data_IF_752528086145
#
_entry.id   IF_752528086145
#
_cell.length_a   1.000
_cell.length_b   1.000
_cell.length_c   1.000
_cell.angle_alpha   90.00
_cell.angle_beta   90.00
_cell.angle_gamma   90.00
#
_symmetry.space_group_name_H-M   'P 1'
#
loop_
_entity.id
_entity.type
_entity.pdbx_description
1 polymer ?
#
# COMPACT_ATOMS: atom_id res chain seq x y z
N UNK A 1 -70.58 -29.73 -43.79
CA UNK A 1 -69.05 -29.01 -44.07
C UNK A 1 -68.89 -28.42 -43.62
N UNK A 2 -67.94 -28.27 -42.17
CA UNK A 2 -67.25 -27.92 -41.78
C UNK A 2 -65.90 -27.56 -41.09
N UNK A 3 -65.56 -26.74 -41.68
CA UNK A 3 -63.84 -26.52 -41.33
C UNK A 3 -63.41 -25.89 -39.43
N UNK A 4 -62.90 -26.80 -39.37
CA UNK A 4 -61.99 -27.37 -37.76
C UNK A 4 -61.37 -26.23 -38.33
N UNK A 5 -61.19 -25.17 -37.00
CA UNK A 5 -60.16 -24.19 -36.45
C UNK A 5 -59.17 -24.66 -35.53
N UNK A 6 -57.76 -24.77 -36.16
CA UNK A 6 -56.65 -24.88 -35.40
C UNK A 6 -56.51 -23.65 -34.59
N UNK A 7 -56.11 -23.76 -33.33
CA UNK A 7 -55.75 -22.57 -32.49
C UNK A 7 -54.36 -23.63 -31.80
N UNK A 8 -53.59 -23.06 -32.74
CA UNK A 8 -52.12 -23.23 -31.76
C UNK A 8 -51.37 -22.48 -30.80
N UNK A 9 -50.87 -22.90 -29.92
CA UNK A 9 -50.32 -22.32 -28.29
C UNK A 9 -49.75 -21.51 -28.92
N UNK A 10 -49.07 -20.09 -28.52
CA UNK A 10 -48.04 -18.90 -28.26
C UNK A 10 -47.27 -19.52 -27.42
N UNK A 11 -45.85 -19.99 -27.75
CA UNK A 11 -45.19 -19.93 -26.68
C UNK A 11 -44.27 -19.09 -26.32
N UNK A 12 -44.58 -18.08 -25.13
CA UNK A 12 -44.01 -16.90 -24.79
C UNK A 12 -42.21 -17.40 -24.34
N UNK A 13 -41.42 -17.10 -24.70
CA UNK A 13 -40.03 -17.00 -24.43
C UNK A 13 -40.02 -15.88 -23.62
N UNK A 14 -39.75 -16.39 -22.24
CA UNK A 14 -39.01 -15.44 -21.60
C UNK A 14 -37.52 -15.13 -21.47
N UNK A 15 -37.11 -14.32 -22.53
CA UNK A 15 -35.55 -13.98 -22.04
C UNK A 15 -35.09 -13.75 -20.24
N UNK A 16 -34.51 -14.08 -19.81
CA UNK A 16 -34.34 -13.96 -18.40
C UNK A 16 -32.99 -13.29 -18.99
N UNK A 17 -32.21 -12.07 -19.05
CA UNK A 17 -31.50 -11.64 -18.57
C UNK A 17 -30.08 -11.34 -17.84
N UNK A 18 -29.70 -12.71 -17.57
CA UNK A 18 -29.04 -12.47 -16.43
C UNK A 18 -27.60 -11.56 -16.64
N UNK A 19 -28.59 -10.13 -15.36
CA UNK A 19 -27.33 -8.91 -15.62
C UNK A 19 -26.29 -9.42 -14.61
N UNK A 20 -24.91 -9.72 -15.36
CA UNK A 20 -23.64 -9.72 -14.77
C UNK A 20 -23.43 -8.97 -13.56
N UNK A 21 -22.85 -9.21 -12.13
CA UNK A 21 -22.52 -8.52 -11.29
C UNK A 21 -21.51 -7.15 -11.54
N UNK A 22 -21.51 -5.89 -12.09
CA UNK A 22 -20.80 -5.23 -12.29
C UNK A 22 -19.88 -5.23 -10.65
N UNK A 23 -18.42 -5.70 -11.05
CA UNK A 23 -17.59 -5.80 -10.80
C UNK A 23 -16.75 -4.84 -9.75
N UNK A 24 -17.54 -4.12 -8.66
CA UNK A 24 -17.08 -3.06 -8.10
C UNK A 24 -15.79 -3.51 -7.68
N UNK A 25 -14.63 -2.27 -8.33
CA UNK A 25 -13.19 -2.59 -8.38
C UNK A 25 -13.03 -1.59 -6.80
N UNK A 26 -12.39 -2.42 -5.97
CA UNK A 26 -12.24 -2.18 -4.52
C UNK A 26 -11.03 -0.78 -4.94
N UNK A 27 -10.95 0.66 -4.63
CA UNK A 27 -10.21 1.44 -4.48
C UNK A 27 -8.75 0.95 -4.14
N UNK A 28 -7.95 1.26 -5.33
CA UNK A 28 -6.60 1.41 -5.20
C UNK A 28 -5.87 2.29 -3.92
N UNK A 29 -5.33 1.40 -3.09
CA UNK A 29 -4.82 2.08 -1.87
C UNK A 29 -3.55 3.19 -2.32
N UNK A 30 -4.03 4.33 -1.74
CA UNK A 30 -2.86 5.09 -1.64
C UNK A 30 -1.52 4.55 -1.55
N UNK A 31 -0.87 5.43 -2.79
CA UNK A 31 0.67 5.19 -2.62
C UNK A 31 1.28 6.65 -2.03
N UNK A 32 1.86 6.18 -0.66
CA UNK A 32 2.19 7.90 0.22
C UNK A 32 3.67 7.91 -0.38
N UNK A 33 4.58 7.44 -0.91
CA UNK A 33 6.02 7.02 -1.49
C UNK A 33 5.84 8.33 -2.63
N UNK A 34 5.19 8.44 -3.31
CA UNK A 34 5.18 10.23 -4.08
C UNK A 34 4.85 11.17 -3.55
N UNK A 35 4.38 11.17 -2.35
CA UNK A 35 4.24 13.00 -1.63
C UNK A 35 5.61 12.96 -0.71
N UNK A 36 6.81 12.15 -0.52
CA UNK A 36 8.19 12.31 -0.06
C UNK A 36 9.00 13.47 -0.49
N UNK A 37 9.62 14.05 0.17
CA UNK A 37 10.51 15.04 -0.55
C UNK A 37 11.87 14.91 -0.07
N UNK A 38 12.89 14.23 -0.61
CA UNK A 38 14.02 14.00 -0.70
C UNK A 38 14.99 15.26 -0.55
N UNK A 39 15.61 16.13 0.76
CA UNK A 39 16.02 17.11 0.80
C UNK A 39 17.38 16.60 0.70
N UNK A 40 18.77 17.40 -0.20
CA UNK A 40 20.11 17.43 0.43
C UNK A 40 20.66 18.90 1.90
N UNK A 41 19.33 19.31 2.17
CA UNK A 41 19.54 20.60 3.01
C UNK A 41 19.10 19.89 4.37
N UNK A 42 19.33 20.97 5.32
CA UNK A 42 18.44 20.62 6.61
C UNK A 42 17.28 21.54 6.29
N UNK A 43 16.39 21.37 6.97
CA UNK A 43 15.14 21.76 7.09
C UNK A 43 13.95 21.56 6.20
N UNK A 44 12.66 22.34 6.70
CA UNK A 44 11.50 21.55 5.53
C UNK A 44 11.89 22.47 4.24
N UNK A 45 11.00 21.56 3.31
CA UNK A 45 10.78 22.44 2.10
C UNK A 45 10.22 23.44 1.93
N UNK A 46 10.18 24.28 1.02
CA UNK A 46 9.93 25.52 0.69
C UNK A 46 8.11 25.15 0.27
N UNK A 47 7.11 26.13 0.73
CA UNK A 47 5.39 25.52 0.71
C UNK A 47 4.77 26.93 0.58
N UNK A 48 3.61 27.06 0.17
CA UNK A 48 2.70 27.96 0.32
C UNK A 48 2.34 28.12 2.21
N UNK A 49 1.99 29.45 2.24
CA UNK A 49 2.00 29.79 3.62
C UNK A 49 0.79 28.90 4.13
N UNK A 50 0.99 28.44 5.37
CA UNK A 50 -0.04 27.62 6.49
C UNK A 50 0.31 25.89 5.74
N UNK A 51 1.44 25.55 5.27
CA UNK A 51 1.91 24.33 4.71
C UNK A 51 2.93 23.78 6.67
N UNK A 52 2.19 22.85 6.77
CA UNK A 52 2.91 22.38 8.35
C UNK A 52 3.41 21.03 7.40
N UNK A 53 4.37 20.57 7.70
CA UNK A 53 5.81 20.02 7.36
C UNK A 53 6.21 18.67 8.37
N UNK A 54 6.57 17.59 8.49
CA UNK A 54 7.05 16.93 9.29
C UNK A 54 8.24 16.09 8.47
N UNK A 55 9.04 15.57 8.99
CA UNK A 55 10.49 14.56 8.77
C UNK A 55 10.42 13.49 9.83
N UNK A 56 10.66 12.31 8.93
CA UNK A 56 10.95 10.96 10.02
C UNK A 56 12.05 10.86 8.96
N UNK A 57 12.71 9.85 9.78
CA UNK A 57 13.92 8.66 9.33
C UNK A 57 13.05 7.64 8.75
N UNK A 58 13.17 7.38 7.64
CA UNK A 58 12.55 5.93 7.12
C UNK A 58 13.91 4.78 7.58
N UNK A 59 13.62 3.52 7.56
CA UNK A 59 14.54 2.94 7.80
C UNK A 59 14.93 2.49 6.55
N UNK A 60 16.29 1.64 6.71
CA UNK A 60 17.18 1.01 5.43
C UNK A 60 15.81 -0.34 4.83
N UNK A 61 16.12 -0.43 3.67
CA UNK A 61 15.15 -1.86 3.35
C UNK A 61 16.24 -3.02 3.10
N UNK A 62 16.00 -4.41 3.00
CA UNK A 62 16.80 -5.01 2.75
C UNK A 62 16.11 -6.36 2.54
N UNK A 63 16.76 -6.71 0.96
CA UNK A 63 16.14 -8.49 0.74
C UNK A 63 17.09 -9.39 0.57
N UNK A 64 16.86 -9.93 1.02
CA UNK A 64 17.20 -11.61 1.52
C UNK A 64 17.69 -12.67 -0.23
N UNK A 65 18.78 -12.16 -0.81
CA UNK A 65 18.90 -12.71 -2.22
C UNK A 65 19.62 -14.46 -1.29
N UNK A 66 19.29 -15.39 -2.57
CA UNK A 66 20.21 -16.66 -2.38
C UNK A 66 20.86 -16.66 -3.57
N UNK A 67 21.78 -16.70 -3.88
CA UNK A 67 22.72 -17.23 -4.72
C UNK A 67 23.45 -18.56 -4.74
N UNK A 68 23.40 -19.20 -5.82
CA UNK A 68 24.30 -20.53 -6.07
C UNK A 68 26.07 -20.28 -6.96
N UNK A 69 26.71 -20.69 -5.71
CA UNK A 69 28.19 -20.81 -6.08
C UNK A 69 28.14 -21.88 -6.97
N UNK A 70 28.85 -21.67 -7.17
CA UNK A 70 29.73 -23.41 -8.21
C UNK A 70 31.00 -23.55 -7.44
N UNK A 71 31.25 -24.62 -6.76
CA UNK A 71 32.16 -25.22 -5.81
C UNK A 71 33.55 -25.97 -6.85
N UNK A 72 32.62 -26.66 -7.64
CA UNK A 72 33.07 -27.65 -8.31
C UNK A 72 33.15 -27.76 -10.04
N UNK A 73 34.12 -27.10 -10.66
CA UNK A 73 33.54 -27.46 -12.44
C UNK A 73 33.12 -28.71 -12.56
N UNK A 74 32.09 -28.88 -13.60
CA UNK A 74 31.67 -29.92 -14.15
C UNK A 74 33.34 -30.72 -14.94
N UNK A 75 33.38 -32.05 -14.78
CA UNK A 75 34.40 -32.48 -15.32
C UNK A 75 34.25 -33.57 -17.04
N UNK A 76 34.40 -33.28 -17.96
CA UNK A 76 34.21 -34.25 -19.00
C UNK A 76 35.17 -34.45 -19.56
N UNK A 77 35.18 -36.18 -20.32
CA UNK A 77 36.31 -37.08 -21.07
C UNK A 77 36.66 -36.45 -21.95
N UNK A 78 37.00 -37.12 -23.14
CA UNK A 78 37.57 -36.88 -24.57
C UNK A 78 36.80 -36.62 -25.36
N UNK A 79 35.50 -37.77 -24.95
CA UNK A 79 34.40 -37.80 -26.00
C UNK A 79 33.50 -36.87 -25.32
N UNK A 80 33.26 -36.09 -24.58
CA UNK A 80 32.72 -34.93 -24.16
C UNK A 80 31.75 -35.22 -23.29
N UNK A 81 31.79 -36.94 -22.52
CA UNK A 81 30.57 -36.79 -21.41
C UNK A 81 30.97 -36.95 -20.33
N UNK A 82 30.01 -36.46 -19.31
CA UNK A 82 30.14 -36.00 -18.19
C UNK A 82 30.42 -36.94 -17.41
N UNK A 83 31.76 -37.07 -16.91
CA UNK A 83 32.71 -37.93 -15.59
C UNK A 83 32.39 -37.32 -14.12
N UNK A 84 31.84 -36.23 -13.94
CA UNK A 84 31.91 -36.11 -12.48
C UNK A 84 30.75 -34.40 -12.75
N UNK A 85 29.78 -34.09 -12.51
CA UNK A 85 28.75 -32.80 -12.70
C UNK A 85 29.86 -31.93 -11.49
N UNK A 86 29.00 -30.85 -11.83
CA UNK A 86 28.91 -29.48 -11.39
C UNK A 86 28.40 -29.76 -10.02
N UNK A 87 28.85 -28.89 -8.88
CA UNK A 87 28.54 -28.62 -7.44
C UNK A 87 28.02 -27.45 -7.04
N UNK A 88 27.33 -27.29 -6.46
CA UNK A 88 26.68 -25.97 -6.08
C UNK A 88 26.48 -26.02 -4.50
N UNK A 89 26.58 -24.53 -4.02
CA UNK A 89 27.04 -24.28 -2.67
C UNK A 89 25.36 -23.11 -3.14
N UNK A 90 24.40 -22.97 -1.98
CA UNK A 90 23.65 -21.81 -2.29
C UNK A 90 24.00 -21.33 -0.62
N UNK A 91 24.28 -19.70 -0.65
CA UNK A 91 24.72 -18.77 0.24
C UNK A 91 23.51 -17.96 -0.01
N UNK A 92 22.90 -17.43 1.28
CA UNK A 92 22.46 -16.10 0.97
C UNK A 92 23.03 -15.32 1.89
N UNK A 93 22.11 -14.01 1.19
CA UNK A 93 22.84 -12.67 1.88
C UNK A 93 22.30 -11.40 1.83
N UNK A 94 22.16 -10.63 2.29
CA UNK A 94 21.73 -9.54 2.69
C UNK A 94 21.87 -8.67 1.64
N UNK A 95 21.03 -8.16 0.74
CA UNK A 95 20.99 -6.87 -0.34
C UNK A 95 20.62 -5.28 0.26
N UNK A 96 21.34 -4.39 0.43
CA UNK A 96 20.02 -3.59 0.54
C UNK A 96 19.43 -3.16 -0.78
N UNK A 97 18.61 -2.41 -0.71
CA UNK A 97 17.46 -2.16 -1.53
C UNK A 97 17.71 -0.84 -1.54
N UNK A 98 17.54 -0.04 -0.31
CA UNK A 98 17.48 1.80 -0.21
C UNK A 98 17.79 1.40 0.88
N UNK A 99 18.98 2.66 1.52
CA UNK A 99 19.20 3.23 2.55
C UNK A 99 18.22 4.19 3.27
N UNK A 100 18.87 3.80 4.66
CA UNK A 100 17.64 5.00 5.59
C UNK A 100 17.89 6.58 5.13
N UNK A 101 17.35 7.35 4.77
CA UNK A 101 17.32 8.47 4.51
C UNK A 101 15.95 9.68 5.50
N UNK A 102 16.51 11.14 5.58
CA UNK A 102 15.61 11.57 6.26
C UNK A 102 14.81 12.20 5.06
N UNK A 103 13.50 12.14 5.05
CA UNK A 103 12.32 12.35 4.21
C UNK A 103 11.71 13.79 4.72
N UNK A 104 10.87 14.23 3.90
CA UNK A 104 10.12 15.17 4.26
C UNK A 104 8.58 15.18 4.01
N UNK A 105 7.60 15.35 4.65
CA UNK A 105 5.77 15.43 3.63
C UNK A 105 5.23 16.10 4.22
N UNK A 106 4.16 16.83 4.21
CA UNK A 106 2.84 17.31 4.11
C UNK A 106 2.19 16.75 5.54
N UNK A 107 2.24 17.35 6.52
CA UNK A 107 1.28 16.88 7.74
C UNK A 107 0.19 17.75 8.44
N UNK A 108 -0.69 17.20 9.29
CA UNK A 108 -1.73 18.34 9.51
C UNK A 108 -1.43 19.22 10.71
N UNK A 109 -1.46 20.69 10.68
CA UNK A 109 -0.65 21.56 11.42
C UNK A 109 -1.33 20.72 12.85
N UNK A 110 -0.32 21.16 13.78
CA UNK A 110 -0.47 20.89 15.02
C UNK A 110 -1.67 21.65 15.77
N UNK A 111 -2.38 22.86 15.56
CA UNK A 111 -3.64 23.11 15.66
C UNK A 111 -4.67 22.44 15.73
N UNK A 112 -4.25 21.52 13.92
CA UNK A 112 -5.73 21.17 13.92
C UNK A 112 -5.62 19.51 14.29
N UNK A 113 -4.85 18.80 15.60
CA UNK A 113 -4.81 17.57 16.07
C UNK A 113 -5.27 18.05 17.40
N UNK A 114 -6.54 17.34 17.30
CA UNK A 114 -7.45 17.64 18.53
C UNK A 114 -7.83 16.71 19.19
N UNK A 115 -8.16 16.39 20.37
CA UNK A 115 -8.74 15.11 20.77
C UNK A 115 -10.10 14.16 20.33
N UNK A 116 -11.03 15.25 19.40
CA UNK A 116 -11.91 14.68 18.50
C UNK A 116 -11.24 14.13 17.39
N UNK A 117 -10.10 15.15 16.45
CA UNK A 117 -9.59 14.50 15.72
C UNK A 117 -8.83 13.53 15.82
N UNK A 118 -8.19 13.24 16.77
CA UNK A 118 -7.12 11.66 17.40
C UNK A 118 -8.41 10.45 17.23
N UNK A 119 -9.40 11.20 17.98
CA UNK A 119 -10.46 10.01 17.70
C UNK A 119 -11.57 9.33 16.83
N UNK A 120 -11.24 10.89 15.60
CA UNK A 120 -11.77 9.96 14.39
C UNK A 120 -10.34 9.45 13.73
N UNK A 121 -9.46 9.93 13.54
CA UNK A 121 -8.37 8.90 13.25
C UNK A 121 -8.26 7.35 13.78
N UNK A 122 -8.32 7.75 15.40
CA UNK A 122 -8.67 6.10 15.76
C UNK A 122 -9.62 5.23 15.17
N UNK A 123 -10.79 5.82 15.11
CA UNK A 123 -12.21 5.12 14.35
C UNK A 123 -11.79 4.69 12.92
N UNK A 124 -10.86 5.51 12.48
CA UNK A 124 -10.75 5.63 10.58
C UNK A 124 -9.77 4.43 10.68
N UNK A 125 -8.64 4.28 11.47
CA UNK A 125 -8.09 2.73 11.53
C UNK A 125 -8.24 1.74 12.14
N UNK A 126 -8.94 1.70 12.79
CA UNK A 126 -10.33 0.51 13.50
C UNK A 126 -10.88 -0.25 12.42
N UNK A 127 -11.39 0.78 11.78
CA UNK A 127 -12.25 0.34 10.71
C UNK A 127 -11.20 -0.11 9.50
N UNK A 128 -10.27 0.05 9.05
CA UNK A 128 -8.87 -0.76 8.70
C UNK A 128 -8.03 -1.72 9.07
N UNK A 129 -8.56 -2.29 10.18
CA UNK A 129 -8.01 -3.39 11.17
C UNK A 129 -6.26 -2.98 11.92
N UNK A 130 -6.11 -1.24 11.50
CA UNK A 130 -4.93 -1.15 12.22
C UNK A 130 -5.12 -0.97 13.67
N UNK A 131 -5.94 -0.47 13.99
CA UNK A 131 -6.25 -0.03 15.71
C UNK A 131 -7.80 -0.93 16.07
N UNK A 132 -6.81 -1.65 17.45
CA UNK A 132 -8.03 -2.83 17.79
C UNK A 132 -7.99 -2.04 19.42
N UNK A 133 -7.84 -0.61 19.71
CA UNK A 133 -8.11 -0.93 21.34
C UNK A 133 -9.59 -0.08 21.09
N UNK A 134 -9.41 0.53 22.58
CA UNK A 134 -10.54 1.25 22.64
C UNK A 134 -10.07 2.72 22.51
N UNK A 135 -10.96 3.76 21.83
CA UNK A 135 -10.62 5.02 21.30
C UNK A 135 -10.53 5.96 22.44
N UNK A 136 -9.09 6.69 22.58
CA UNK A 136 -8.45 7.23 23.75
C UNK A 136 -8.85 8.60 23.29
N UNK A 137 -8.79 9.63 22.49
CA UNK A 137 -8.56 10.71 21.49
C UNK A 137 -7.16 11.27 21.89
N UNK A 138 -6.20 10.87 22.17
CA UNK A 138 -4.62 10.48 22.70
C UNK A 138 -3.72 10.16 21.41
N UNK A 139 -2.83 10.52 21.32
CA UNK A 139 -1.82 10.19 20.63
C UNK A 139 -1.03 9.15 21.44
N UNK A 140 -1.27 8.48 21.64
CA UNK A 140 -0.70 7.39 22.30
C UNK A 140 0.31 6.18 21.55
N UNK A 141 1.01 5.74 22.20
CA UNK A 141 2.39 4.33 21.80
C UNK A 141 0.99 3.95 20.53
N UNK A 142 0.37 3.27 21.20
CA UNK A 142 -0.83 2.03 20.39
C UNK A 142 -1.11 3.20 19.58
N UNK A 143 -1.65 4.28 19.25
CA UNK A 143 -2.08 5.21 18.08
C UNK A 143 -0.95 5.45 16.99
N UNK A 144 0.06 5.81 17.89
CA UNK A 144 1.59 5.93 16.66
C UNK A 144 1.76 4.84 15.87
N UNK A 145 1.93 3.23 16.56
CA UNK A 145 2.21 2.26 16.07
C UNK A 145 0.75 1.93 15.00
N UNK A 146 -0.08 2.22 15.44
CA UNK A 146 -1.48 2.11 14.17
C UNK A 146 -1.01 3.05 13.00
N UNK A 147 -0.77 3.97 13.32
CA UNK A 147 0.10 5.26 11.86
C UNK A 147 0.62 4.59 11.34
N UNK A 148 2.13 4.14 12.18
CA UNK A 148 3.18 3.48 11.41
C UNK A 148 2.41 2.37 10.70
N UNK A 149 1.93 1.75 10.99
CA UNK A 149 1.49 0.33 10.19
C UNK A 149 0.63 0.55 9.11
N UNK A 150 -0.25 1.62 9.01
CA UNK A 150 -0.80 1.90 8.21
C UNK A 150 -0.30 2.65 7.23
N UNK A 151 0.64 3.35 7.51
CA UNK A 151 1.48 4.00 6.13
C UNK A 151 2.53 3.61 5.68
N UNK A 152 2.98 2.51 6.60
CA UNK A 152 3.78 1.79 5.98
C UNK A 152 3.37 0.97 4.77
N UNK A 153 2.25 0.30 4.73
CA UNK A 153 1.79 -0.62 4.30
C UNK A 153 1.35 0.12 2.95
N UNK A 154 1.62 1.64 2.97
CA UNK A 154 1.16 2.63 1.94
C UNK A 154 2.29 3.39 0.87
N UNK A 155 3.95 2.91 1.42
CA UNK A 155 4.86 3.11 1.45
C UNK A 155 5.76 4.39 1.75
N UNK A 156 5.19 4.62 3.53
CA UNK A 156 5.83 5.91 4.19
C UNK A 156 5.97 4.76 5.73
N UNK A 157 7.13 4.77 5.84
CA UNK A 157 7.13 3.64 6.94
C UNK A 157 7.55 4.99 8.33
N UNK A 158 6.54 5.60 9.04
CA UNK A 158 6.88 6.59 10.03
C UNK A 158 5.52 6.40 11.01
N UNK A 159 5.88 6.53 12.12
CA UNK A 159 4.35 7.06 12.85
C UNK A 159 4.19 8.59 13.40
N UNK A 160 4.80 9.15 12.24
CA UNK A 160 3.71 11.06 12.40
C UNK A 160 3.26 10.78 11.44
N UNK A 161 1.94 11.05 11.75
CA UNK A 161 1.09 11.26 11.13
C UNK A 161 1.20 11.93 9.13
N UNK A 162 1.14 11.99 8.57
CA UNK A 162 1.03 12.25 7.03
C UNK A 162 -0.14 12.59 6.14
N UNK A 163 0.02 14.37 6.09
CA UNK A 163 -1.54 14.68 5.17
C UNK A 163 -2.03 13.82 4.05
N UNK A 164 -1.02 13.18 3.50
CA UNK A 164 -1.60 12.24 2.52
C UNK A 164 -2.80 10.96 3.28
N UNK A 165 -2.34 10.52 4.00
CA UNK A 165 -2.58 9.15 5.18
C UNK A 165 -4.14 9.82 5.82
N UNK A 166 -4.47 11.57 6.12
CA UNK A 166 -5.33 11.74 6.65
C UNK A 166 -6.54 11.94 5.55
N UNK A 167 -6.22 12.54 4.05
CA UNK A 167 -6.83 12.58 3.25
C UNK A 167 -7.63 10.48 2.53
N UNK A 168 -6.75 9.93 2.43
CA UNK A 168 -6.80 8.75 2.26
C UNK A 168 -7.49 7.73 3.35
N UNK A 169 -7.65 8.44 4.54
CA UNK A 169 -8.75 8.08 5.62
C UNK A 169 -9.94 8.52 5.59
N UNK A 170 -10.17 9.39 4.99
CA UNK A 170 -10.84 10.18 4.31
C UNK A 170 -11.45 11.14 5.87
N UNK A 171 -10.41 11.61 6.71
CA UNK A 171 -10.81 12.15 8.12
C UNK A 171 -10.63 14.16 7.34
N UNK A 172 -9.72 14.35 6.39
CA UNK A 172 -9.25 15.67 5.76
C UNK A 172 -9.75 16.00 4.58
N UNK A 173 -10.73 17.17 4.38
CA UNK A 173 -11.74 16.84 2.30
C UNK A 173 -10.29 17.06 1.74
N UNK A 174 -9.95 16.42 0.80
CA UNK A 174 -9.06 16.80 -0.88
C UNK A 174 -9.88 17.89 -1.01
N UNK A 175 -8.62 18.70 -1.72
CA UNK A 175 -9.72 19.99 -2.74
C UNK A 175 -9.36 19.40 -3.77
N UNK A 176 -10.37 19.91 -4.83
CA UNK A 176 -11.24 19.47 -5.82
C UNK A 176 -9.88 19.40 -6.78
N UNK A 177 -8.73 20.57 -6.94
CA UNK A 177 -7.83 20.61 -7.44
C UNK A 177 -6.51 19.81 -7.17
N UNK A 178 -6.69 18.53 -5.94
CA UNK A 178 -5.85 17.32 -6.15
C UNK A 178 -6.37 16.60 -7.07
N UNK A 179 -7.42 16.50 -7.33
CA UNK A 179 -8.02 15.44 -8.08
C UNK A 179 -7.51 15.30 -9.15
N UNK A 180 -6.69 14.73 -9.92
CA UNK A 180 -6.17 14.26 -10.77
C UNK A 180 -5.86 13.09 -11.86
#
# INVERSE_FOLDING_TARGET
>A
MSPRHLTGPAACLWLIACAAPIAVQAPTPGDFSADLIHLNQPGPPPGPPGTCWASDITPAVFETITEQTQITPEVRDATGTVTAPASYRSVSRLKMLRDHAEVWFKAPCPAAITPDFIATLQRALKARGFYLLPLTGALDEATLEAIRRYQAAHGLDSPVLSLAATRDLGIVATALADLK
#
